data_IF_698581014266
#
_entry.id   IF_698581014266
#
_cell.length_a   1.000
_cell.length_b   1.000
_cell.length_c   1.000
_cell.angle_alpha   90.00
_cell.angle_beta   90.00
_cell.angle_gamma   90.00
#
_symmetry.space_group_name_H-M   'P 1'
#
loop_
_entity.id
_entity.type
_entity.pdbx_description
1 polymer ?
#
# COMPACT_ATOMS: atom_id res chain seq x y z
N UNK A 1 -0.42 3.68 41.79
CA UNK A 1 0.13 2.75 41.13
C UNK A 1 -0.05 3.44 39.56
N UNK A 2 1.13 3.75 38.30
CA UNK A 2 0.84 4.75 37.75
C UNK A 2 0.63 4.69 36.45
N UNK A 3 -0.63 5.63 36.11
CA UNK A 3 -1.33 5.54 34.57
C UNK A 3 -0.59 5.61 33.79
N UNK A 4 1.28 5.18 33.94
CA UNK A 4 2.51 5.41 32.78
C UNK A 4 2.36 4.25 32.16
N UNK A 5 1.74 2.87 32.44
CA UNK A 5 2.25 1.55 32.44
C UNK A 5 0.74 1.44 31.80
N UNK A 6 -0.52 1.76 32.23
CA UNK A 6 -1.55 2.22 31.30
C UNK A 6 -1.32 2.29 29.65
N UNK A 7 -1.06 4.06 29.57
CA UNK A 7 -0.90 4.89 28.85
C UNK A 7 0.86 4.12 27.71
N UNK A 8 1.16 3.67 28.38
CA UNK A 8 2.87 2.57 27.39
C UNK A 8 2.00 1.48 26.69
N UNK A 9 1.02 0.74 27.61
CA UNK A 9 0.44 -0.30 26.70
C UNK A 9 -0.20 -0.14 25.86
N UNK A 10 -1.29 1.15 26.04
CA UNK A 10 -1.95 1.15 24.50
C UNK A 10 -1.40 1.77 23.39
N UNK A 11 0.01 2.43 23.70
CA UNK A 11 1.17 3.06 22.36
C UNK A 11 1.04 1.81 21.90
N UNK A 12 1.94 0.64 22.45
CA UNK A 12 2.38 -0.46 21.90
C UNK A 12 0.89 -1.57 21.61
N UNK A 13 0.09 -1.42 22.39
CA UNK A 13 -1.01 -2.17 21.48
C UNK A 13 -1.33 -1.51 20.39
N UNK A 14 -1.57 -0.09 20.21
CA UNK A 14 -2.07 1.02 19.06
C UNK A 14 -1.17 0.59 17.80
N UNK A 15 0.21 0.29 18.15
CA UNK A 15 1.38 0.39 17.35
C UNK A 15 2.06 -1.09 16.83
N UNK A 16 1.45 -2.71 17.31
CA UNK A 16 1.85 -3.27 17.46
C UNK A 16 0.40 -4.61 16.47
N UNK A 17 -0.24 -3.94 16.44
CA UNK A 17 -1.58 -4.91 16.15
C UNK A 17 -2.15 -5.17 14.63
N UNK A 18 -1.25 -4.51 13.45
CA UNK A 18 -1.40 -4.87 12.29
C UNK A 18 0.06 -4.81 12.01
N UNK A 19 1.00 -5.41 12.29
CA UNK A 19 2.22 -5.79 11.64
C UNK A 19 2.37 -5.25 10.30
N UNK A 20 2.95 -4.54 9.59
CA UNK A 20 3.49 -4.07 7.91
C UNK A 20 4.07 -4.92 7.61
N UNK A 21 3.73 -6.52 8.14
CA UNK A 21 4.33 -7.66 7.81
C UNK A 21 3.28 -8.29 6.77
N UNK A 22 1.98 -7.86 6.75
CA UNK A 22 1.11 -9.06 5.60
C UNK A 22 0.13 -7.88 4.80
N UNK A 23 0.95 -8.06 3.34
CA UNK A 23 0.41 -7.07 2.32
C UNK A 23 -1.50 -7.59 2.44
N UNK A 24 -2.52 -6.71 2.63
CA UNK A 24 -4.08 -7.12 2.18
C UNK A 24 -4.10 -7.60 0.94
N UNK A 25 -5.38 -8.69 1.06
CA UNK A 25 -5.80 -9.14 -0.06
C UNK A 25 -5.64 -7.98 -1.63
N UNK A 26 -6.94 -6.99 -0.83
CA UNK A 26 -6.91 -6.00 -1.52
C UNK A 26 -5.78 -4.49 -1.07
N UNK A 27 -5.00 -4.54 -1.61
CA UNK A 27 -4.05 -2.82 -1.44
C UNK A 27 -3.88 -2.17 -2.56
N UNK A 28 -3.86 -1.05 -1.86
CA UNK A 28 -3.57 0.15 -2.78
C UNK A 28 -2.65 -0.09 -4.11
N UNK A 29 -1.09 -0.58 -3.82
CA UNK A 29 -0.08 -1.04 -4.98
C UNK A 29 -0.68 -2.16 -5.94
N UNK A 30 -2.02 -3.29 -5.38
CA UNK A 30 -2.57 -3.71 -6.88
C UNK A 30 -3.77 -2.51 -6.98
N UNK A 31 -4.31 -1.13 -7.30
CA UNK A 31 -5.04 -0.37 -7.54
C UNK A 31 -4.04 0.29 -9.22
N UNK A 32 -4.48 0.40 -10.03
CA UNK A 32 -4.31 1.19 -11.38
C UNK A 32 -4.18 2.54 -11.13
N UNK A 33 -4.81 3.15 -10.22
CA UNK A 33 -4.89 4.72 -9.78
C UNK A 33 -3.58 4.98 -8.55
N UNK A 34 -2.45 3.63 -8.16
CA UNK A 34 -1.86 3.70 -7.38
C UNK A 34 -0.33 4.15 -8.52
N UNK A 35 0.68 4.90 -8.18
CA UNK A 35 1.62 4.98 -8.63
C UNK A 35 2.87 4.80 -7.53
N UNK A 36 3.44 3.49 -7.49
CA UNK A 36 4.79 4.21 -6.31
C UNK A 36 5.78 5.16 -6.57
N UNK A 37 6.26 5.65 -5.98
CA UNK A 37 7.33 6.86 -5.72
C UNK A 37 8.72 6.03 -6.10
N UNK A 38 9.17 5.91 -7.60
CA UNK A 38 10.51 5.43 -7.45
C UNK A 38 11.83 6.38 -6.41
N UNK A 39 11.54 6.96 -6.03
CA UNK A 39 12.65 7.45 -5.01
C UNK A 39 12.41 6.75 -3.65
N UNK A 40 11.30 6.50 -3.31
CA UNK A 40 11.23 5.95 -1.99
C UNK A 40 11.40 4.38 -1.75
N UNK A 41 12.02 3.88 -1.09
CA UNK A 41 11.91 2.62 -0.61
C UNK A 41 11.30 2.19 0.30
N UNK A 42 10.53 3.32 0.61
CA UNK A 42 9.25 2.96 1.97
C UNK A 42 8.06 2.34 1.69
N UNK A 43 7.46 2.53 0.15
CA UNK A 43 6.28 1.79 -0.17
C UNK A 43 5.66 3.19 -0.42
N UNK A 44 6.10 4.06 -0.50
CA UNK A 44 4.64 4.92 -0.70
C UNK A 44 5.17 5.41 -1.92
N UNK A 45 3.55 5.78 -2.58
CA UNK A 45 3.07 6.49 -3.93
C UNK A 45 2.01 7.05 -3.37
N UNK A 46 1.14 7.77 -4.68
CA UNK A 46 0.92 8.79 -5.06
C UNK A 46 -0.77 8.14 -6.01
N UNK A 47 -2.09 8.72 -5.10
CA UNK A 47 -3.48 8.30 -5.69
C UNK A 47 -3.59 9.25 -6.48
N UNK A 48 -3.66 8.79 -7.87
CA UNK A 48 -4.47 9.54 -9.39
C UNK A 48 -5.44 10.09 -8.97
N UNK A 49 -6.29 9.45 -8.30
CA UNK A 49 -7.70 9.41 -8.06
C UNK A 49 -8.46 10.68 -6.74
N UNK A 50 -7.60 10.29 -5.53
CA UNK A 50 -7.86 11.18 -4.26
C UNK A 50 -6.77 12.08 -4.14
N UNK A 51 -7.42 13.20 -4.22
CA UNK A 51 -6.79 14.52 -4.45
C UNK A 51 -6.71 15.44 -2.92
N UNK A 52 -5.91 15.66 -2.31
CA UNK A 52 -5.63 16.87 -1.13
C UNK A 52 -5.98 18.19 -1.94
N UNK A 53 -7.09 18.98 -2.09
CA UNK A 53 -6.92 20.10 -2.50
C UNK A 53 -6.33 20.13 -4.12
N UNK A 54 -5.12 20.25 -4.80
CA UNK A 54 -4.71 20.73 -6.13
C UNK A 54 -3.47 19.40 -6.50
N UNK A 55 -3.33 18.70 -5.21
CA UNK A 55 -2.37 17.89 -4.95
C UNK A 55 -2.91 16.34 -4.61
N UNK A 56 -2.16 15.03 -5.39
CA UNK A 56 -2.51 13.78 -5.67
C UNK A 56 -1.87 13.34 -3.99
N UNK A 57 -3.09 12.41 -3.41
CA UNK A 57 -2.69 12.15 -2.15
C UNK A 57 -1.60 11.05 -2.15
N UNK A 58 -0.54 11.11 -1.48
CA UNK A 58 0.21 9.63 -0.82
C UNK A 58 -0.03 9.34 0.00
N UNK A 59 -0.48 7.84 -0.75
CA UNK A 59 -0.48 6.22 0.20
C UNK A 59 0.69 5.57 0.28
N UNK A 60 0.68 5.00 0.98
CA UNK A 60 1.02 3.75 1.19
C UNK A 60 0.83 2.32 0.58
N UNK A 61 1.74 1.63 -0.47
CA UNK A 61 1.68 0.43 -1.03
C UNK A 61 0.72 -1.21 -0.33
N UNK A 62 0.77 -0.95 0.97
CA UNK A 62 0.36 -1.72 1.67
C UNK A 62 -1.32 -1.26 2.90
N UNK A 63 -1.18 -0.13 2.14
CA UNK A 63 -2.58 0.19 2.32
C UNK A 63 -3.87 -0.47 2.07
N UNK A 64 -4.84 -0.88 3.01
CA UNK A 64 -5.96 -1.79 2.68
C UNK A 64 -6.75 -0.73 1.68
N UNK A 65 -7.48 -1.08 0.98
CA UNK A 65 -8.23 -0.35 0.19
C UNK A 65 -9.90 -0.86 -0.30
N UNK A 66 -10.07 -2.45 0.15
CA UNK A 66 -11.37 -2.81 0.77
C UNK A 66 -12.22 -2.24 -0.03
N UNK A 67 -12.45 -1.09 1.12
CA UNK A 67 -13.70 0.29 0.99
C UNK A 67 -13.35 1.36 0.09
N UNK A 68 -12.43 1.44 -0.98
CA UNK A 68 -12.13 2.35 -1.92
C UNK A 68 -12.57 1.79 -3.27
N UNK A 69 -13.93 3.04 -3.17
CA UNK A 69 -15.15 2.66 -4.66
C UNK A 69 -14.35 3.15 -5.92
N UNK A 70 -13.20 3.66 -6.09
CA UNK A 70 -12.56 3.81 -7.19
C UNK A 70 -11.35 2.63 -7.33
N UNK A 71 -11.28 2.11 -6.65
CA UNK A 71 -10.06 0.59 -6.60
C UNK A 71 -10.85 -0.08 -8.23
N UNK A 72 -9.39 -0.01 -8.76
CA UNK A 72 -9.46 -0.59 -10.31
C UNK A 72 -8.22 -1.28 -10.14
N UNK A 73 -8.82 -2.78 -10.17
CA UNK A 73 -7.66 -4.00 -10.20
C UNK A 73 -6.66 -3.66 -11.02
N UNK A 74 -5.69 -3.09 -10.97
CA UNK A 74 -4.77 -3.19 -12.02
C UNK A 74 -4.29 -4.27 -13.09
N UNK A 75 -4.48 -4.65 -14.42
CA UNK A 75 -4.41 -5.58 -15.22
C UNK A 75 -2.56 -6.07 -15.28
N UNK A 76 -2.68 -7.51 -14.74
CA UNK A 76 -1.35 -8.16 -14.71
C UNK A 76 -1.26 -9.07 -15.26
N UNK A 77 -0.10 -9.37 -16.51
CA UNK A 77 0.12 -10.85 -17.00
C UNK A 77 0.68 -11.53 -16.37
N UNK A 78 0.42 -12.68 -15.14
CA UNK A 78 0.93 -13.46 -14.47
C UNK A 78 1.72 -14.50 -14.78
N UNK A 79 2.83 -14.86 -14.92
CA UNK A 79 3.43 -15.97 -15.45
C UNK A 79 3.62 -16.85 -14.15
N UNK A 80 3.97 -18.09 -14.53
CA UNK A 80 4.71 -19.29 -13.39
C UNK A 80 5.84 -18.69 -12.52
N UNK A 81 6.81 -17.89 -13.35
CA UNK A 81 7.75 -17.43 -12.85
C UNK A 81 8.07 -15.69 -12.71
N UNK A 82 7.26 -15.01 -12.93
CA UNK A 82 7.31 -13.81 -12.91
C UNK A 82 6.08 -12.95 -13.50
N UNK A 83 6.16 -11.82 -12.44
CA UNK A 83 5.07 -10.78 -13.12
C UNK A 83 5.58 -10.13 -13.78
N UNK A 84 4.61 -9.91 -15.09
CA UNK A 84 4.96 -8.86 -15.88
C UNK A 84 3.86 -8.00 -16.07
N UNK A 85 4.57 -6.79 -16.09
CA UNK A 85 3.79 -5.53 -16.77
C UNK A 85 3.96 -5.00 -17.97
N UNK A 86 2.93 -4.82 -18.88
CA UNK A 86 3.37 -4.08 -20.39
C UNK A 86 3.84 -2.84 -20.07
N UNK A 87 2.83 -2.23 -19.08
CA UNK A 87 3.56 -0.57 -18.84
C UNK A 87 4.55 -0.43 -17.81
N UNK A 88 5.71 0.06 -18.42
CA UNK A 88 6.66 0.20 -17.50
C UNK A 88 6.51 1.33 -16.14
N UNK A 89 5.84 2.37 -16.01
CA UNK A 89 5.86 3.08 -15.26
C UNK A 89 5.12 2.37 -13.75
N UNK A 90 4.71 0.70 -14.34
CA UNK A 90 4.05 0.25 -12.53
C UNK A 90 4.84 -0.94 -12.48
N UNK A 91 6.12 -1.07 -13.16
CA UNK A 91 7.48 -1.90 -12.83
C UNK A 91 7.92 -2.07 -11.61
N UNK A 92 7.88 -0.72 -11.28
CA UNK A 92 8.05 -0.80 -9.42
C UNK A 92 7.02 -1.65 -8.65
N UNK A 93 6.31 -1.69 -8.88
CA UNK A 93 4.86 -2.59 -8.43
C UNK A 93 4.85 -3.92 -8.47
N UNK A 94 6.03 -4.62 -8.99
CA UNK A 94 5.54 -5.97 -9.15
C UNK A 94 6.66 -6.36 -7.92
N UNK A 95 6.57 -7.68 -7.53
CA UNK A 95 6.77 -8.45 -6.24
C UNK A 95 5.70 -8.64 -5.18
N UNK A 96 4.89 -7.97 -5.34
CA UNK A 96 3.82 -7.73 -3.86
C UNK A 96 3.05 -9.83 -3.93
N UNK A 97 3.09 -10.40 -4.39
CA UNK A 97 2.82 -11.59 -3.91
C UNK A 97 4.01 -12.45 -4.51
N UNK A 98 5.33 -12.34 -4.67
CA UNK A 98 6.19 -13.08 -4.89
C UNK A 98 7.19 -13.42 -3.52
N UNK A 99 6.80 -14.78 -2.92
CA UNK A 99 7.02 -15.42 -1.88
C UNK A 99 8.67 -15.87 -1.84
#
# INVERSE_FOLDING_TARGET
>A
MTDWESMRQQWLQGAITKGRREMPEKACAMCSNFRQSSASAAGDGICSVIKHDEQNRVVFDNTDASDCGQFLEMDRMRTDTSEFMWDPEFRPQRQLHEK
#
